data_IF_646399266474
#
_entry.id   IF_646399266474
#
_cell.length_a   1.000
_cell.length_b   1.000
_cell.length_c   1.000
_cell.angle_alpha   90.00
_cell.angle_beta   90.00
_cell.angle_gamma   90.00
#
_symmetry.space_group_name_H-M   'P 1'
#
loop_
_entity.id
_entity.type
_entity.pdbx_description
1 polymer ?
#
# COMPACT_ATOMS: atom_id res chain seq x y z
N UNK A 1 9.18 17.33 -62.50
CA UNK A 1 9.17 17.25 -61.67
C UNK A 1 9.67 15.62 -61.31
N UNK A 2 11.11 15.98 -60.81
CA UNK A 2 11.92 14.89 -59.93
C UNK A 2 11.58 13.35 -60.27
N UNK A 3 12.53 12.61 -61.17
CA UNK A 3 13.62 11.76 -60.90
C UNK A 3 13.59 11.05 -60.64
N UNK A 4 13.66 9.50 -61.29
CA UNK A 4 15.11 8.88 -62.08
C UNK A 4 15.18 7.81 -61.29
N UNK A 5 14.60 6.53 -61.37
CA UNK A 5 15.68 5.07 -61.42
C UNK A 5 17.29 5.13 -61.19
N UNK A 6 17.48 4.25 -60.16
CA UNK A 6 17.85 3.19 -59.73
C UNK A 6 19.00 2.95 -60.44
N UNK A 7 20.78 2.78 -59.73
CA UNK A 7 21.28 1.47 -60.02
C UNK A 7 22.48 2.05 -58.94
N UNK A 8 23.13 0.56 -58.58
CA UNK A 8 24.32 -0.02 -57.93
C UNK A 8 25.22 1.19 -57.28
N UNK A 9 25.32 0.15 -55.64
CA UNK A 9 26.38 -0.82 -55.22
C UNK A 9 27.72 -0.13 -55.20
N UNK A 10 28.27 0.26 -53.79
CA UNK A 10 29.44 -0.61 -53.50
C UNK A 10 29.28 -0.16 -51.72
N UNK A 11 29.77 -1.52 -51.10
CA UNK A 11 30.34 -1.39 -50.33
C UNK A 11 30.78 -0.34 -49.22
N UNK A 12 30.18 -1.03 -48.05
CA UNK A 12 30.39 -0.88 -46.57
C UNK A 12 30.16 -1.70 -45.59
N UNK A 13 31.12 -2.39 -45.32
CA UNK A 13 31.20 -3.88 -44.97
C UNK A 13 31.52 -3.21 -42.91
N UNK A 14 30.45 -3.33 -42.49
CA UNK A 14 30.34 -2.93 -40.76
C UNK A 14 29.62 -4.56 -40.25
N UNK A 15 31.07 -5.51 -39.97
CA UNK A 15 30.98 -6.39 -38.75
C UNK A 15 30.91 -5.37 -37.72
N UNK A 16 29.51 -5.25 -37.01
CA UNK A 16 29.89 -5.14 -35.40
C UNK A 16 28.60 -5.44 -34.64
N UNK A 17 29.18 -6.48 -33.82
CA UNK A 17 28.56 -6.94 -32.22
C UNK A 17 27.04 -6.67 -32.06
N UNK A 18 26.61 -8.03 -31.75
CA UNK A 18 25.90 -8.60 -30.86
C UNK A 18 25.07 -7.74 -30.02
N UNK A 19 23.91 -7.44 -31.20
CA UNK A 19 22.54 -7.19 -30.34
C UNK A 19 21.69 -7.89 -29.07
N UNK A 20 22.39 -7.84 -28.35
CA UNK A 20 22.31 -8.52 -27.23
C UNK A 20 20.68 -8.03 -26.61
N UNK A 21 19.43 -8.47 -26.71
CA UNK A 21 17.95 -8.18 -25.89
C UNK A 21 18.42 -7.50 -24.52
N UNK A 22 18.50 -6.21 -23.87
CA UNK A 22 18.39 -6.03 -22.60
C UNK A 22 17.11 -6.57 -22.31
N UNK A 23 16.86 -7.69 -21.76
CA UNK A 23 15.58 -7.73 -21.13
C UNK A 23 15.74 -6.95 -19.69
N UNK A 24 14.75 -5.63 -19.69
CA UNK A 24 14.85 -5.28 -18.87
C UNK A 24 13.95 -5.51 -17.96
N UNK A 25 14.52 -6.64 -16.85
CA UNK A 25 13.35 -7.09 -15.61
C UNK A 25 12.61 -5.82 -15.38
N UNK A 26 11.39 -6.28 -15.26
CA UNK A 26 10.67 -4.33 -14.14
C UNK A 26 11.15 -5.38 -12.40
N UNK A 27 11.90 -4.50 -12.06
CA UNK A 27 12.41 -4.63 -10.79
C UNK A 27 11.47 -5.38 -9.40
N UNK A 28 12.35 -6.14 -9.08
CA UNK A 28 12.02 -7.38 -7.94
C UNK A 28 11.39 -5.71 -7.03
N UNK A 29 10.31 -5.32 -6.74
CA UNK A 29 10.27 -4.53 -6.05
C UNK A 29 9.94 -4.79 -4.55
N UNK A 30 10.94 -4.59 -4.13
CA UNK A 30 11.35 -5.46 -2.75
C UNK A 30 10.17 -5.01 -1.90
N UNK A 31 9.56 -5.99 -1.29
CA UNK A 31 8.49 -5.78 -0.39
C UNK A 31 8.37 -4.77 0.55
N UNK A 32 7.41 -3.85 0.34
CA UNK A 32 7.75 -2.98 0.87
C UNK A 32 7.13 -2.63 2.53
N UNK A 33 7.97 -3.24 3.18
CA UNK A 33 7.79 -3.58 4.97
C UNK A 33 6.93 -2.03 5.42
N UNK A 34 6.01 -2.56 5.47
CA UNK A 34 4.85 -1.38 6.35
C UNK A 34 5.05 -1.21 7.62
N UNK A 35 5.49 0.02 8.05
CA UNK A 35 5.80 0.21 9.23
C UNK A 35 4.30 0.45 10.16
N UNK A 36 4.41 0.44 11.20
CA UNK A 36 3.62 1.02 12.50
C UNK A 36 2.64 1.89 11.73
N UNK A 37 3.53 2.91 11.73
CA UNK A 37 2.72 4.54 11.34
C UNK A 37 1.94 4.16 9.75
N UNK A 38 2.68 3.52 9.13
CA UNK A 38 2.21 3.56 7.72
C UNK A 38 0.95 2.84 8.20
N UNK A 39 1.05 1.50 8.64
CA UNK A 39 -0.44 1.21 8.93
C UNK A 39 -1.92 1.81 9.49
N UNK A 40 -1.00 2.46 10.61
CA UNK A 40 -2.22 3.34 11.80
C UNK A 40 -2.44 4.49 10.22
N UNK A 41 -1.67 5.14 9.60
CA UNK A 41 -2.29 6.16 8.57
C UNK A 41 -3.72 5.82 7.52
N UNK A 42 -2.71 4.33 7.01
CA UNK A 42 -3.73 3.17 5.87
C UNK A 42 -4.82 3.20 6.76
N UNK A 43 -5.53 2.33 7.52
CA UNK A 43 -6.63 2.30 8.36
C UNK A 43 -7.35 3.46 8.29
N UNK A 44 -6.83 4.25 9.04
CA UNK A 44 -7.23 5.97 9.57
C UNK A 44 -8.11 6.33 8.01
N UNK A 45 -7.19 5.96 7.21
CA UNK A 45 -7.47 6.93 5.93
C UNK A 45 -8.70 5.63 5.79
N UNK A 46 -8.65 4.76 5.25
CA UNK A 46 -9.57 3.55 5.19
C UNK A 46 -10.86 4.01 5.80
N UNK A 47 -11.29 4.41 7.40
CA UNK A 47 -12.25 4.41 8.56
C UNK A 47 -12.69 5.87 7.83
N UNK A 48 -12.21 6.83 7.42
CA UNK A 48 -12.43 8.23 6.99
C UNK A 48 -13.28 8.00 5.27
N UNK A 49 -12.80 7.39 4.76
CA UNK A 49 -13.10 6.63 3.32
C UNK A 49 -14.31 6.27 3.44
N UNK A 50 -14.95 4.91 4.21
CA UNK A 50 -15.78 4.33 4.77
C UNK A 50 -16.62 5.29 5.39
N UNK A 51 -16.66 6.01 6.35
CA UNK A 51 -17.52 6.68 6.56
C UNK A 51 -18.36 7.83 5.60
N UNK A 52 -17.09 8.40 4.80
CA UNK A 52 -17.71 9.59 3.73
C UNK A 52 -18.78 8.67 2.96
N UNK A 53 -18.20 7.16 2.24
CA UNK A 53 -19.16 6.62 1.05
C UNK A 53 -20.24 5.86 1.83
N UNK A 54 -20.77 6.14 3.03
CA UNK A 54 -21.37 5.31 4.03
C UNK A 54 -21.93 4.06 4.39
N UNK A 55 -19.97 3.25 3.94
CA UNK A 55 -19.73 2.10 3.78
C UNK A 55 -19.63 1.70 5.61
N UNK A 56 -19.69 2.96 6.51
CA UNK A 56 -19.84 2.57 8.17
C UNK A 56 -20.35 3.66 8.48
N UNK A 57 -21.74 3.30 9.42
CA UNK A 57 -22.14 4.28 9.93
C UNK A 57 -21.08 5.06 11.13
N UNK A 58 -22.05 6.85 11.05
CA UNK A 58 -21.06 7.64 12.28
C UNK A 58 -20.45 6.77 13.94
N UNK A 59 -21.08 5.85 14.21
CA UNK A 59 -21.41 5.21 15.37
C UNK A 59 -19.49 4.68 15.45
N UNK A 60 -19.93 3.63 14.59
CA UNK A 60 -18.59 2.69 13.89
C UNK A 60 -17.68 3.41 13.38
N UNK A 61 -17.77 4.13 12.63
CA UNK A 61 -16.25 5.15 12.44
C UNK A 61 -15.34 5.33 13.69
N UNK A 62 -16.26 5.89 14.77
CA UNK A 62 -16.03 6.58 16.17
C UNK A 62 -15.51 5.54 16.73
N UNK A 63 -15.96 4.09 16.63
CA UNK A 63 -15.28 3.10 17.63
C UNK A 63 -13.94 3.02 16.95
N UNK A 64 -13.83 3.04 15.81
CA UNK A 64 -12.73 2.28 15.05
C UNK A 64 -11.23 3.21 15.28
N UNK A 65 -12.07 4.69 15.32
CA UNK A 65 -10.64 5.91 15.42
C UNK A 65 -10.67 5.31 17.08
N UNK A 66 -11.37 5.05 17.73
CA UNK A 66 -10.69 5.36 18.99
C UNK A 66 -9.98 4.31 19.46
N UNK A 67 -10.44 3.10 18.78
CA UNK A 67 -9.39 1.76 18.64
C UNK A 67 -8.22 2.12 17.91
N UNK A 68 -7.86 3.15 17.33
CA UNK A 68 -6.46 3.40 16.81
C UNK A 68 -6.11 4.59 17.59
N UNK A 69 -6.49 5.54 18.40
CA UNK A 69 -6.46 6.38 19.58
C UNK A 69 -5.80 5.34 20.78
N UNK A 70 -6.29 4.33 20.99
CA UNK A 70 -5.75 3.81 22.49
C UNK A 70 -4.27 2.76 22.00
N UNK A 71 -4.27 2.60 20.27
CA UNK A 71 -3.29 2.47 19.97
C UNK A 71 -2.09 2.87 19.86
N UNK A 72 -2.05 4.39 19.73
CA UNK A 72 -1.18 5.70 19.57
C UNK A 72 -0.50 6.35 20.87
N UNK A 73 -1.77 5.79 22.08
CA UNK A 73 -1.29 6.17 23.32
C UNK A 73 -0.59 5.25 23.88
N UNK A 74 -0.70 3.12 23.55
CA UNK A 74 -0.07 2.73 23.76
C UNK A 74 1.39 2.87 23.31
N UNK A 75 1.44 3.39 21.64
CA UNK A 75 3.06 3.42 21.11
C UNK A 75 3.72 4.17 22.06
N UNK A 76 2.83 5.24 22.54
CA UNK A 76 3.74 6.65 23.66
C UNK A 76 4.42 6.30 25.09
N UNK A 77 3.27 5.30 25.35
CA UNK A 77 3.83 4.35 26.40
C UNK A 77 4.85 3.56 26.62
N UNK A 78 4.54 3.03 25.50
CA UNK A 78 5.66 1.81 25.46
C UNK A 78 6.92 2.21 24.74
N UNK A 79 7.38 3.56 24.08
CA UNK A 79 8.03 4.18 23.97
C UNK A 79 9.19 5.11 25.02
N UNK A 80 8.07 6.09 25.70
CA UNK A 80 8.13 6.47 27.48
C UNK A 80 9.32 5.28 28.01
N UNK A 81 9.32 4.08 28.26
CA UNK A 81 9.28 3.01 28.76
C UNK A 81 10.55 2.41 28.68
N UNK A 82 11.12 2.56 27.02
CA UNK A 82 12.37 1.65 26.42
C UNK A 82 13.06 3.09 25.57
N UNK A 83 13.59 3.90 26.54
CA UNK A 83 14.14 5.25 25.59
C UNK A 83 13.85 5.57 24.47
N UNK A 84 12.12 5.68 24.13
CA UNK A 84 11.70 6.52 23.03
C UNK A 84 11.56 5.57 21.76
N UNK A 85 11.94 4.35 22.19
CA UNK A 85 11.78 3.47 21.07
C UNK A 85 11.04 2.23 21.48
N UNK A 86 10.26 1.67 20.49
CA UNK A 86 9.81 0.37 20.52
C UNK A 86 10.60 -0.81 21.04
N UNK A 87 10.23 -1.81 21.89
CA UNK A 87 10.44 -2.84 21.93
C UNK A 87 9.93 -3.72 20.71
N UNK A 88 10.89 -5.18 20.21
CA UNK A 88 10.57 -6.17 19.39
C UNK A 88 8.90 -6.75 19.92
N UNK A 89 8.85 -6.58 21.21
CA UNK A 89 8.02 -7.66 22.03
C UNK A 89 6.54 -6.48 22.03
N UNK A 90 6.86 -5.28 22.13
CA UNK A 90 5.73 -4.22 22.09
C UNK A 90 5.23 -3.59 20.55
N UNK A 91 6.35 -3.78 19.53
CA UNK A 91 5.84 -3.65 18.03
C UNK A 91 5.17 -5.38 17.48
N UNK A 92 5.36 -6.29 18.35
CA UNK A 92 4.28 -7.63 17.93
C UNK A 92 3.21 -7.61 18.26
N UNK A 93 3.08 -6.20 19.44
CA UNK A 93 1.91 -6.55 20.26
C UNK A 93 0.68 -5.44 19.50
N UNK A 94 1.22 -4.24 19.20
CA UNK A 94 0.78 -3.69 18.27
C UNK A 94 0.29 -3.63 17.35
N UNK A 95 1.02 -4.48 16.50
CA UNK A 95 0.84 -4.92 15.07
C UNK A 95 -0.27 -6.26 15.14
N UNK A 96 -0.67 -7.09 15.87
CA UNK A 96 -1.37 -7.86 16.42
C UNK A 96 -2.70 -7.17 16.97
N UNK A 97 -2.84 -5.86 17.46
CA UNK A 97 -3.93 -4.81 17.54
C UNK A 97 -4.24 -4.10 16.59
N UNK A 98 -3.54 -3.50 15.45
CA UNK A 98 -3.83 -3.53 14.05
C UNK A 98 -4.05 -4.07 13.56
N UNK A 99 -4.09 -5.29 13.52
CA UNK A 99 -4.93 -6.62 12.67
C UNK A 99 -5.96 -7.05 13.51
N UNK A 100 -6.17 -6.62 14.58
CA UNK A 100 -7.88 -6.88 15.18
C UNK A 100 -8.48 -5.50 14.33
N UNK A 101 -8.43 -4.23 14.47
CA UNK A 101 -8.78 -3.03 14.16
C UNK A 101 -8.94 -3.05 12.26
N UNK A 102 -8.30 -3.75 11.97
CA UNK A 102 -8.09 -3.99 10.05
C UNK A 102 -9.29 -5.18 10.10
N UNK A 103 -10.08 -5.78 11.03
CA UNK A 103 -10.27 -7.24 10.77
C UNK A 103 -11.89 -6.57 11.11
N UNK A 104 -12.27 -6.15 11.94
CA UNK A 104 -13.30 -5.14 11.95
C UNK A 104 -13.84 -4.00 11.25
N UNK A 105 -13.07 -3.16 11.17
CA UNK A 105 -13.48 -2.72 9.65
C UNK A 105 -13.68 -3.75 8.24
N UNK A 106 -13.15 -4.49 7.85
CA UNK A 106 -13.24 -5.41 6.81
C UNK A 106 -14.36 -5.71 6.93
N UNK A 107 -15.15 -6.26 8.57
CA UNK A 107 -16.31 -6.84 8.33
C UNK A 107 -17.27 -6.17 8.55
N UNK A 108 -17.19 -4.75 9.43
CA UNK A 108 -18.13 -3.47 9.08
C UNK A 108 -18.66 -2.69 7.55
N UNK A 109 -17.36 -2.94 6.85
CA UNK A 109 -17.25 -2.34 5.14
C UNK A 109 -18.40 -3.89 4.21
N UNK A 110 -18.34 -5.07 4.76
CA UNK A 110 -18.77 -5.98 4.12
C UNK A 110 -20.44 -6.60 4.43
N UNK A 111 -20.63 -6.46 5.97
CA UNK A 111 -21.94 -6.40 6.02
C UNK A 111 -22.32 -5.58 5.70
N UNK A 112 -22.22 -4.26 5.30
CA UNK A 112 -22.77 -3.00 4.95
C UNK A 112 -23.14 -3.00 3.64
N UNK A 113 -21.76 -3.62 2.66
CA UNK A 113 -22.10 -3.82 1.37
C UNK A 113 -23.32 -5.44 1.08
N UNK A 114 -23.12 -6.40 1.89
CA UNK A 114 -24.32 -7.35 2.11
C UNK A 114 -25.31 -6.29 1.96
N UNK A 115 -25.80 -5.95 2.91
CA UNK A 115 -27.25 -4.98 2.76
C UNK A 115 -27.51 -4.05 1.95
N UNK A 116 -26.88 -3.98 1.20
CA UNK A 116 -27.27 -3.35 -0.11
C UNK A 116 -27.12 -3.72 -1.06
N UNK A 117 -28.50 -4.74 -1.58
CA UNK A 117 -28.49 -5.81 -2.62
C UNK A 117 -28.26 -5.10 -3.65
N UNK A 118 -27.65 -5.62 -4.67
CA UNK A 118 -27.49 -4.30 -6.31
C UNK A 118 -28.82 -3.94 -6.79
N UNK A 119 -29.14 -2.39 -6.68
CA UNK A 119 -30.22 -2.12 -7.07
C UNK A 119 -30.34 -1.96 -8.41
#
# INVERSE_FOLDING_TARGET
MNRAFIKHISLCLVLSTGLGLIVSSPNAEARRKYTITNRINTLSAKINAGQKSNELTLKEAYGLRGDISDINEKIAKDKSKNGGKLSYADENNIEKKLNSVSQKLQKKELAKRAARPND
#
